data_IF_285648316315
#
_entry.id   IF_285648316315
#
_cell.length_a   1.000
_cell.length_b   1.000
_cell.length_c   1.000
_cell.angle_alpha   90.00
_cell.angle_beta   90.00
_cell.angle_gamma   90.00
#
_symmetry.space_group_name_H-M   'P 1'
#
loop_
_entity.id
_entity.type
_entity.pdbx_description
1 polymer ?
#
# COMPACT_ATOMS: atom_id res chain seq x y z
N UNK A 1 -41.14 32.20 15.94
CA UNK A 1 -40.74 32.70 14.89
C UNK A 1 -39.27 32.18 14.65
N UNK A 2 -39.19 31.50 13.55
CA UNK A 2 -37.91 30.46 13.53
C UNK A 2 -36.45 31.06 13.16
N UNK A 3 -35.96 31.15 13.60
CA UNK A 3 -34.42 31.66 13.87
C UNK A 3 -33.71 30.88 12.53
N UNK A 4 -33.70 30.67 11.74
CA UNK A 4 -33.21 29.73 10.52
C UNK A 4 -31.48 30.43 10.65
N UNK A 5 -31.02 29.85 11.48
CA UNK A 5 -29.15 29.46 11.43
C UNK A 5 -28.80 29.19 9.85
N UNK A 6 -28.58 30.06 9.53
CA UNK A 6 -27.24 29.60 8.34
C UNK A 6 -25.82 29.82 8.27
N UNK A 7 -25.47 28.24 8.55
CA UNK A 7 -23.72 28.47 9.29
C UNK A 7 -22.92 28.22 7.73
N UNK A 8 -22.77 29.66 7.84
CA UNK A 8 -21.73 29.90 5.93
C UNK A 8 -20.35 29.89 6.49
N UNK A 9 -19.80 28.93 7.31
CA UNK A 9 -18.55 28.50 7.39
C UNK A 9 -18.28 26.92 7.30
N UNK A 10 -18.90 26.45 6.37
CA UNK A 10 -18.66 24.76 6.20
C UNK A 10 -17.00 25.01 5.37
N UNK A 11 -16.04 25.16 5.82
CA UNK A 11 -15.14 24.37 4.95
C UNK A 11 -14.80 23.32 4.89
N UNK A 12 -16.51 23.02 3.63
CA UNK A 12 -16.26 21.75 2.79
C UNK A 12 -16.02 21.96 1.53
N UNK A 13 -15.07 21.24 0.71
CA UNK A 13 -15.19 21.08 -0.41
C UNK A 13 -13.38 21.18 -0.65
N UNK A 14 -13.06 22.38 -0.83
CA UNK A 14 -12.26 22.81 -1.93
C UNK A 14 -10.33 22.24 -1.46
N UNK A 15 -10.40 21.97 -0.29
CA UNK A 15 -8.86 21.48 0.88
C UNK A 15 -8.95 19.92 1.05
N UNK A 16 -10.61 19.31 1.16
CA UNK A 16 -10.77 18.05 0.89
C UNK A 16 -10.16 17.37 0.25
N UNK A 17 -9.40 17.55 -1.25
CA UNK A 17 -9.18 17.11 -2.28
C UNK A 17 -7.52 17.00 -1.82
N UNK A 18 -7.01 18.31 -1.76
CA UNK A 18 -5.07 18.50 -0.85
C UNK A 18 -5.21 17.33 0.45
N UNK A 19 -5.85 17.58 1.14
CA UNK A 19 -5.58 16.34 2.51
C UNK A 19 -5.62 15.26 2.03
N UNK A 20 -6.71 14.99 1.40
CA UNK A 20 -6.93 13.57 1.01
C UNK A 20 -5.98 12.87 0.06
N UNK A 21 -5.07 13.67 -0.83
CA UNK A 21 -4.33 13.23 -1.62
C UNK A 21 -2.63 13.50 -0.76
N UNK A 22 -3.04 14.11 0.43
CA UNK A 22 -1.57 14.14 1.12
C UNK A 22 -2.06 12.68 2.19
N UNK A 23 -3.03 12.37 2.76
CA UNK A 23 -3.27 10.92 3.65
C UNK A 23 -3.36 9.67 2.51
N UNK A 24 -3.47 9.45 1.26
CA UNK A 24 -3.57 8.37 0.37
C UNK A 24 -2.78 8.21 -0.56
N UNK A 25 -1.91 9.35 -1.14
CA UNK A 25 -0.62 9.51 -1.81
C UNK A 25 0.98 9.07 -0.84
N UNK A 26 0.66 9.83 0.40
CA UNK A 26 2.24 9.72 1.06
C UNK A 26 2.48 7.75 1.43
N UNK A 27 1.79 6.98 1.13
CA UNK A 27 2.01 5.39 1.62
C UNK A 27 3.19 5.20 0.61
N UNK A 28 3.89 4.59 1.04
CA UNK A 28 5.60 4.85 0.39
C UNK A 28 5.17 3.91 -0.73
N UNK A 29 4.74 3.01 -0.72
CA UNK A 29 5.02 2.35 -1.91
C UNK A 29 3.52 3.07 -3.24
N UNK A 30 2.61 3.67 -2.67
CA UNK A 30 2.04 4.93 -3.95
C UNK A 30 2.93 6.06 -4.37
N UNK A 31 3.75 6.30 -3.11
CA UNK A 31 4.63 7.85 -3.63
C UNK A 31 5.69 7.81 -4.45
N UNK A 32 6.24 6.39 -3.93
CA UNK A 32 7.20 5.39 -5.27
C UNK A 32 6.63 4.91 -6.51
N UNK A 33 5.51 5.07 -7.09
CA UNK A 33 5.16 4.83 -7.75
C UNK A 33 5.20 2.97 -8.44
N UNK A 34 5.28 2.26 -7.04
CA UNK A 34 5.53 0.74 -7.55
C UNK A 34 4.39 -0.17 -7.54
N UNK A 35 3.17 0.50 -7.86
CA UNK A 35 1.82 -0.41 -8.14
C UNK A 35 1.28 0.78 -8.70
N UNK A 36 0.13 0.33 -9.85
CA UNK A 36 -0.46 0.82 -10.55
C UNK A 36 -1.97 1.20 -9.82
N UNK A 37 -1.96 2.62 -9.90
CA UNK A 37 -3.04 2.84 -9.44
C UNK A 37 -4.52 3.62 -10.23
N UNK A 38 -5.68 2.71 -10.12
CA UNK A 38 -6.75 2.73 -11.14
C UNK A 38 -7.46 3.86 -10.04
N UNK A 39 -7.53 5.25 -10.88
CA UNK A 39 -8.58 6.17 -9.85
C UNK A 39 -9.84 5.75 -10.59
N UNK A 40 -10.63 6.63 -9.76
CA UNK A 40 -12.75 6.12 -9.40
C UNK A 40 -13.28 5.03 -10.25
N UNK A 41 -12.30 3.41 -9.30
CA UNK A 41 -13.67 2.32 -8.87
C UNK A 41 -14.65 2.50 -7.78
N UNK A 42 -15.58 2.80 -8.30
CA UNK A 42 -17.63 3.37 -7.37
C UNK A 42 -17.44 2.28 -6.63
N UNK A 43 -17.64 1.21 -7.65
CA UNK A 43 -18.50 -0.44 -6.78
C UNK A 43 -17.76 -1.56 -7.46
N UNK A 44 -17.45 -1.67 -8.92
CA UNK A 44 -16.33 -2.89 -9.07
C UNK A 44 -16.41 -2.43 -10.64
N UNK A 45 -14.54 -2.64 -10.71
CA UNK A 45 -14.27 -2.50 -11.97
C UNK A 45 -13.76 -3.97 -12.42
N UNK A 46 -13.79 -4.53 -13.78
CA UNK A 46 -13.70 -6.01 -13.61
C UNK A 46 -12.19 -5.62 -14.28
N UNK A 47 -11.04 -6.28 -14.31
CA UNK A 47 -10.00 -6.46 -15.29
C UNK A 47 -10.08 -7.49 -15.79
N UNK A 48 -10.05 -7.22 -16.66
CA UNK A 48 -10.02 -8.62 -18.12
C UNK A 48 -8.48 -8.97 -18.57
N UNK A 49 -8.26 -9.87 -18.32
CA UNK A 49 -6.96 -10.60 -18.76
C UNK A 49 -7.64 -11.41 -20.20
N UNK A 50 -6.87 -10.91 -21.54
CA UNK A 50 -6.11 -11.62 -22.81
C UNK A 50 -5.13 -12.59 -22.54
N UNK A 51 -5.51 -13.59 -22.56
CA UNK A 51 -4.39 -14.75 -22.69
C UNK A 51 -4.04 -15.39 -24.13
N UNK A 52 -3.74 -15.56 -24.55
CA UNK A 52 -3.73 -15.69 -25.82
C UNK A 52 -2.27 -16.90 -26.27
N UNK A 53 -2.62 -18.75 -25.97
CA UNK A 53 -1.80 -19.04 -26.60
C UNK A 53 -1.40 -19.44 -27.58
N UNK A 54 -0.07 -19.34 -28.25
CA UNK A 54 0.32 -19.71 -29.80
C UNK A 54 -0.55 -19.08 -30.68
N UNK A 55 -0.68 -17.51 -30.90
CA UNK A 55 -0.97 -17.04 -32.01
C UNK A 55 -0.38 -17.00 -33.38
N UNK A 56 1.29 -17.76 -33.51
CA UNK A 56 2.03 -18.19 -34.60
C UNK A 56 2.02 -19.44 -34.70
N UNK A 57 1.21 -20.34 -35.76
CA UNK A 57 1.64 -21.22 -36.13
C UNK A 57 2.30 -21.83 -37.49
N UNK A 58 2.57 -22.69 -38.00
CA UNK A 58 3.38 -22.94 -39.23
C UNK A 58 2.67 -22.57 -40.29
N UNK A 59 3.25 -21.83 -41.46
CA UNK A 59 2.52 -21.38 -42.56
C UNK A 59 1.84 -23.05 -43.54
N UNK A 60 0.28 -22.94 -43.60
CA UNK A 60 -0.36 -23.98 -44.03
C UNK A 60 -1.27 -23.43 -44.96
N UNK A 61 -1.63 -23.95 -45.67
CA UNK A 61 -2.85 -23.50 -46.75
C UNK A 61 -4.16 -23.49 -46.38
N UNK A 62 -4.44 -24.44 -45.15
CA UNK A 62 -5.95 -24.24 -44.32
C UNK A 62 -5.80 -23.07 -43.55
N UNK A 63 -6.71 -22.74 -42.99
CA UNK A 63 -7.33 -21.79 -41.99
C UNK A 63 -7.86 -22.69 -41.27
N UNK A 64 -6.47 -23.24 -40.13
CA UNK A 64 -6.39 -23.70 -38.72
C UNK A 64 -6.70 -22.54 -37.60
N UNK A 65 -7.91 -22.70 -36.95
CA UNK A 65 -8.50 -22.08 -35.66
C UNK A 65 -7.35 -22.45 -34.87
N UNK A 66 -6.02 -22.27 -34.86
CA UNK A 66 -4.70 -22.16 -33.66
C UNK A 66 -4.97 -21.34 -32.99
N UNK A 67 -5.29 -21.19 -31.64
CA UNK A 67 -5.17 -20.01 -30.36
C UNK A 67 -6.64 -20.19 -30.05
N UNK A 68 -6.91 -20.87 -28.67
CA UNK A 68 -7.52 -20.49 -27.62
C UNK A 68 -7.44 -19.11 -26.37
N UNK A 69 -8.35 -17.94 -27.60
CA UNK A 69 -8.68 -17.23 -26.18
C UNK A 69 -9.00 -17.29 -24.99
N UNK A 70 -8.76 -17.57 -23.99
CA UNK A 70 -8.85 -17.43 -22.53
C UNK A 70 -9.14 -16.31 -21.72
N UNK A 71 -10.36 -15.53 -21.62
CA UNK A 71 -10.52 -14.30 -20.94
C UNK A 71 -10.53 -14.50 -19.69
N UNK A 72 -9.57 -14.00 -18.22
CA UNK A 72 -9.78 -14.54 -17.39
C UNK A 72 -10.48 -13.17 -16.60
N UNK A 73 -11.29 -12.79 -15.89
CA UNK A 73 -11.90 -11.42 -14.90
C UNK A 73 -11.68 -11.79 -13.78
N UNK A 74 -11.07 -10.77 -12.91
CA UNK A 74 -10.70 -10.17 -11.62
C UNK A 74 -11.32 -9.33 -11.58
N UNK A 75 -11.95 -9.10 -10.08
CA UNK A 75 -12.74 -7.90 -9.97
C UNK A 75 -12.17 -7.58 -8.63
N UNK A 76 -11.93 -5.80 -8.79
CA UNK A 76 -11.68 -4.96 -7.81
C UNK A 76 -13.00 -4.60 -7.06
N UNK A 77 -13.17 -4.50 -6.00
CA UNK A 77 -13.96 -3.86 -4.99
C UNK A 77 -13.63 -3.45 -3.83
N UNK A 78 -13.28 -1.84 -4.52
CA UNK A 78 -13.07 -1.20 -3.24
C UNK A 78 -14.14 -1.32 -2.01
N UNK A 79 -13.41 -0.81 -0.53
CA UNK A 79 -14.40 -1.15 0.70
C UNK A 79 -14.27 0.49 1.24
N UNK A 80 -15.51 1.03 1.20
CA UNK A 80 -15.58 1.89 2.10
C UNK A 80 -15.11 1.40 3.72
N UNK A 81 -14.23 3.14 3.66
CA UNK A 81 -13.72 3.35 4.93
C UNK A 81 -13.90 4.24 5.87
N UNK A 82 -13.74 4.89 7.07
CA UNK A 82 -14.25 5.70 7.73
C UNK A 82 -13.41 5.64 8.47
N UNK A 83 -12.68 7.28 9.36
CA UNK A 83 -12.04 7.32 10.82
C UNK A 83 -13.26 8.64 11.08
N UNK A 84 -13.90 8.00 12.32
CA UNK A 84 -14.31 8.59 12.86
C UNK A 84 -13.86 8.93 14.61
N UNK A 85 -13.36 10.34 14.89
CA UNK A 85 -12.46 9.93 16.35
C UNK A 85 -13.26 11.44 16.95
N UNK A 86 -13.76 10.86 18.17
CA UNK A 86 -14.34 12.23 19.08
C UNK A 86 -13.04 12.48 20.11
N UNK A 87 -13.08 13.79 19.75
CA UNK A 87 -12.03 14.87 20.65
C UNK A 87 -12.44 15.35 21.76
N UNK A 88 -12.01 15.40 23.37
CA UNK A 88 -12.84 15.75 24.19
C UNK A 88 -11.87 17.58 24.71
N UNK A 89 -12.61 18.10 24.32
CA UNK A 89 -11.55 19.57 24.71
C UNK A 89 -11.09 19.91 25.78
N UNK A 90 -11.69 19.66 26.74
CA UNK A 90 -11.14 19.81 27.96
C UNK A 90 -9.26 19.34 28.29
N UNK A 91 -9.07 18.22 27.72
CA UNK A 91 -7.95 17.39 27.71
C UNK A 91 -6.67 18.61 26.94
N UNK A 92 -7.16 19.26 25.71
CA UNK A 92 -6.25 19.71 25.24
C UNK A 92 -6.29 21.29 25.93
N UNK A 93 -7.09 21.36 26.51
CA UNK A 93 -7.17 22.85 27.11
C UNK A 93 -5.72 23.25 27.52
N UNK A 94 -4.95 22.35 28.63
CA UNK A 94 -3.95 22.20 29.36
C UNK A 94 -2.09 22.63 28.76
N UNK A 95 -2.68 21.83 26.94
CA UNK A 95 -1.23 21.75 26.60
C UNK A 95 -0.81 22.40 25.50
N UNK A 96 -2.16 23.23 24.63
CA UNK A 96 -1.73 23.80 23.89
C UNK A 96 -2.23 25.50 24.61
N UNK A 97 -1.18 26.28 23.75
CA UNK A 97 -1.47 27.84 24.50
C UNK A 97 -2.36 28.60 24.79
N UNK A 98 -3.09 28.95 25.95
CA UNK A 98 -3.84 29.14 26.78
C UNK A 98 -4.01 30.53 25.84
N UNK A 99 -2.88 31.15 25.31
CA UNK A 99 -2.94 32.56 24.95
C UNK A 99 -3.48 32.57 23.50
N UNK A 100 -3.59 31.46 22.56
CA UNK A 100 -3.95 31.34 21.15
C UNK A 100 -5.53 31.03 21.18
N UNK A 101 -6.08 30.69 22.07
CA UNK A 101 -7.56 29.84 22.28
C UNK A 101 -8.40 30.99 22.61
N UNK A 102 -7.93 32.40 23.12
CA UNK A 102 -9.19 32.88 24.22
C UNK A 102 -9.25 32.65 25.70
N UNK A 103 -9.76 33.49 25.91
CA UNK A 103 -9.33 33.67 27.97
C UNK A 103 -10.68 33.61 28.05
N UNK A 104 -11.61 32.87 27.30
CA UNK A 104 -13.40 32.46 27.16
C UNK A 104 -13.70 31.11 27.64
N UNK A 105 -14.82 30.80 28.93
CA UNK A 105 -15.02 29.35 28.16
C UNK A 105 -15.46 29.00 26.77
N UNK A 106 -16.15 29.92 25.97
CA UNK A 106 -16.26 29.56 25.05
C UNK A 106 -15.27 29.53 23.50
N UNK A 107 -14.00 29.75 23.81
CA UNK A 107 -12.76 30.17 22.97
C UNK A 107 -12.82 28.84 21.66
N UNK A 108 -12.49 29.33 20.32
CA UNK A 108 -12.40 28.27 19.42
C UNK A 108 -10.86 27.76 18.98
N UNK A 109 -10.49 26.69 18.80
CA UNK A 109 -9.23 26.04 18.90
C UNK A 109 -8.87 26.55 17.84
N UNK A 110 -7.45 26.81 17.94
CA UNK A 110 -6.70 27.90 16.94
C UNK A 110 -6.65 26.93 15.93
N UNK A 111 -6.76 27.81 14.53
CA UNK A 111 -6.22 27.04 13.40
C UNK A 111 -5.27 26.22 12.91
N UNK A 112 -4.00 26.94 14.06
CA UNK A 112 -2.79 26.14 14.00
C UNK A 112 -2.97 24.98 14.50
N UNK A 113 -3.89 24.13 15.62
CA UNK A 113 -3.63 23.46 16.07
C UNK A 113 -4.79 22.06 15.26
N UNK A 114 -5.80 22.80 14.64
CA UNK A 114 -6.52 21.93 13.90
C UNK A 114 -5.66 21.27 12.90
N UNK A 115 -4.99 22.49 12.18
CA UNK A 115 -4.03 21.89 11.05
C UNK A 115 -3.04 20.48 11.31
N UNK A 116 -2.50 21.36 12.37
CA UNK A 116 -1.69 19.96 13.04
C UNK A 116 -2.31 18.76 12.97
N UNK A 117 -3.52 18.85 14.08
CA UNK A 117 -3.79 17.60 14.30
C UNK A 117 -4.34 16.82 12.70
N UNK A 118 -5.02 17.37 11.90
CA UNK A 118 -5.23 16.86 10.59
C UNK A 118 -4.09 16.31 9.80
N UNK A 119 -2.99 17.28 9.50
CA UNK A 119 -1.46 16.32 9.20
C UNK A 119 -1.18 14.99 9.66
N UNK A 120 -1.52 14.85 11.37
CA UNK A 120 -0.62 13.82 12.28
C UNK A 120 -2.30 12.74 11.85
N UNK A 121 -3.30 13.28 11.82
CA UNK A 121 -4.11 12.13 11.79
C UNK A 121 -4.23 11.39 9.83
N UNK A 122 -3.96 12.88 9.07
CA UNK A 122 -3.04 12.04 8.07
C UNK A 122 -2.30 11.19 7.33
N UNK A 123 -1.11 10.98 8.30
CA UNK A 123 -0.01 10.32 8.45
C UNK A 123 -0.36 8.93 8.97
N UNK A 124 -1.17 8.84 10.26
CA UNK A 124 -1.40 7.47 10.64
C UNK A 124 -2.39 7.01 9.83
N UNK A 125 -3.18 7.63 8.77
CA UNK A 125 -3.96 7.06 7.91
C UNK A 125 -3.53 6.67 6.47
N UNK A 126 -2.19 7.12 6.19
CA UNK A 126 -1.38 6.68 5.22
C UNK A 126 -0.52 5.68 5.87
N UNK A 127 0.04 5.41 6.93
CA UNK A 127 0.65 4.11 7.36
C UNK A 127 -0.38 3.00 7.53
N UNK A 128 -1.65 3.08 7.88
CA UNK A 128 -2.90 1.96 8.32
C UNK A 128 -2.72 1.52 7.00
N UNK A 129 -2.97 2.39 5.56
CA UNK A 129 -3.26 2.61 4.12
C UNK A 129 -1.93 1.52 3.34
N UNK A 130 -1.00 2.18 3.95
CA UNK A 130 0.37 1.18 3.71
C UNK A 130 0.23 -0.79 3.97
N UNK A 131 0.07 -0.46 5.24
CA UNK A 131 -0.12 -2.01 6.03
C UNK A 131 -1.45 -2.87 5.24
N UNK A 132 -2.61 -1.84 4.68
CA UNK A 132 -3.55 -3.02 4.47
C UNK A 132 -3.56 -3.49 3.21
N UNK A 133 -2.66 -2.44 2.32
CA UNK A 133 -2.21 -2.75 0.74
C UNK A 133 -1.57 -3.92 0.78
N UNK A 134 -0.99 -4.07 1.50
CA UNK A 134 -0.08 -5.17 1.65
C UNK A 134 -0.70 -6.66 2.65
N UNK A 135 -1.20 -6.71 3.47
CA UNK A 135 -1.55 -7.62 5.00
C UNK A 135 -2.95 -7.17 5.25
N UNK A 136 -3.81 -6.68 4.81
CA UNK A 136 -4.46 -6.17 5.33
C UNK A 136 -5.93 -7.41 5.03
N UNK A 137 -7.03 -7.65 5.98
CA UNK A 137 -7.86 -8.31 6.24
C UNK A 137 -9.30 -7.89 5.85
N UNK A 138 -10.00 -8.47 5.18
CA UNK A 138 -11.59 -7.34 5.14
C UNK A 138 -12.25 -7.36 5.84
N UNK A 139 -12.35 -8.83 7.14
CA UNK A 139 -13.09 -9.05 7.98
C UNK A 139 -12.42 -8.14 9.00
N UNK A 140 -11.42 -7.82 9.57
CA UNK A 140 -11.13 -6.68 10.15
C UNK A 140 -11.41 -5.43 9.98
N UNK A 141 -12.08 -4.64 10.90
CA UNK A 141 -12.72 -3.20 11.03
C UNK A 141 -12.22 -2.18 10.26
N UNK A 142 -12.39 -1.77 9.70
CA UNK A 142 -11.15 -0.72 8.96
C UNK A 142 -9.99 -0.85 8.21
N UNK A 143 -10.29 -2.25 7.67
CA UNK A 143 -9.00 -2.67 6.60
C UNK A 143 -9.53 -3.48 5.50
N UNK A 144 -9.21 -3.42 4.37
CA UNK A 144 -9.71 -4.45 3.37
C UNK A 144 -8.52 -5.28 2.86
N UNK A 145 -8.58 -6.65 1.90
CA UNK A 145 -8.02 -7.44 1.45
C UNK A 145 -6.51 -7.15 0.84
N UNK A 146 -5.80 -7.09 1.58
CA UNK A 146 -4.14 -6.89 1.35
C UNK A 146 -3.92 -7.91 0.15
N UNK A 147 -2.86 -7.68 -0.43
CA UNK A 147 -2.30 -8.58 -1.31
C UNK A 147 -1.73 -10.13 -0.85
N UNK A 148 -1.21 -9.95 0.52
CA UNK A 148 -0.54 -11.43 0.61
C UNK A 148 -1.72 -12.21 0.96
N UNK A 149 -3.07 -11.71 1.24
CA UNK A 149 -4.15 -12.48 2.19
C UNK A 149 -4.79 -12.65 0.76
N UNK A 150 -4.77 -12.02 -0.69
CA UNK A 150 -5.67 -12.34 -1.44
C UNK A 150 -4.66 -13.43 -2.33
N UNK A 151 -3.53 -13.79 -2.18
CA UNK A 151 -2.41 -14.53 -2.63
C UNK A 151 -2.39 -16.32 -2.28
N UNK A 152 -2.47 -16.17 -0.49
CA UNK A 152 -2.53 -17.06 0.12
C UNK A 152 -3.64 -17.71 0.17
N UNK A 153 -4.94 -17.12 -0.92
CA UNK A 153 -6.70 -18.33 -0.61
C UNK A 153 -6.25 -18.46 -2.11
N UNK A 154 -5.59 -18.08 -2.79
CA UNK A 154 -5.54 -18.09 -4.33
C UNK A 154 -5.37 -19.68 -4.62
N UNK A 155 -5.94 -20.49 -4.85
CA UNK A 155 -5.68 -21.92 -5.80
C UNK A 155 -4.90 -21.85 -7.11
N UNK A 156 -4.48 -20.74 -7.91
CA UNK A 156 -4.04 -20.48 -9.39
C UNK A 156 -2.72 -20.64 -8.63
N UNK A 157 -2.12 -20.11 -7.90
CA UNK A 157 -1.09 -19.50 -7.57
C UNK A 157 -0.10 -21.41 -7.92
N UNK A 158 0.94 -21.63 -8.14
CA UNK A 158 1.99 -22.98 -8.88
C UNK A 158 2.60 -22.73 -7.46
N UNK A 159 2.31 -24.08 -7.26
CA UNK A 159 3.41 -24.71 -6.25
C UNK A 159 5.11 -24.22 -5.97
N UNK A 160 5.23 -24.38 -7.06
CA UNK A 160 7.10 -24.24 -7.42
C UNK A 160 7.48 -22.50 -6.95
N UNK A 161 6.19 -21.88 -7.22
CA UNK A 161 6.41 -19.89 -7.23
C UNK A 161 5.91 -19.66 -5.62
N UNK A 162 5.64 -20.88 -5.01
CA UNK A 162 5.81 -20.58 -3.75
C UNK A 162 6.95 -20.96 -2.64
N UNK A 163 7.70 -20.29 -2.18
CA UNK A 163 8.86 -20.49 -1.23
C UNK A 163 8.10 -20.60 0.34
N UNK A 164 8.75 -21.33 1.07
CA UNK A 164 8.44 -21.04 2.35
C UNK A 164 9.98 -20.76 3.22
N UNK A 165 9.50 -19.93 4.45
CA UNK A 165 10.75 -19.28 4.87
C UNK A 165 11.80 -20.39 5.51
N UNK A 166 13.19 -20.46 5.07
CA UNK A 166 14.15 -21.13 5.74
C UNK A 166 13.89 -21.30 6.75
N UNK A 167 14.23 -23.07 7.37
CA UNK A 167 14.21 -23.22 8.78
C UNK A 167 15.52 -22.42 9.53
N UNK A 168 14.95 -21.83 10.59
CA UNK A 168 15.99 -20.89 11.40
C UNK A 168 15.92 -19.32 11.24
N UNK A 169 14.57 -18.78 10.34
CA UNK A 169 14.48 -17.48 9.99
C UNK A 169 15.61 -16.92 8.79
N UNK A 170 15.09 -15.42 8.63
CA UNK A 170 15.88 -14.73 7.46
C UNK A 170 17.35 -14.12 8.30
N UNK A 171 18.12 -14.03 8.18
CA UNK A 171 19.42 -13.68 9.01
C UNK A 171 20.51 -13.03 7.83
N UNK A 172 20.96 -11.76 7.81
CA UNK A 172 22.11 -11.50 6.91
C UNK A 172 22.88 -11.95 6.02
N UNK A 173 22.89 -13.43 7.00
CA UNK A 173 24.26 -14.64 6.21
C UNK A 173 23.51 -15.30 5.23
N UNK A 174 22.49 -15.25 5.40
CA UNK A 174 21.38 -16.25 3.71
C UNK A 174 20.36 -15.25 3.19
N UNK A 175 20.04 -13.93 3.38
CA UNK A 175 19.23 -12.99 2.92
C UNK A 175 19.35 -13.08 1.35
N UNK A 176 20.60 -13.28 0.82
CA UNK A 176 21.03 -13.19 -0.57
C UNK A 176 20.20 -14.36 -1.26
N UNK A 177 21.08 -15.72 -0.48
CA UNK A 177 20.79 -17.32 -1.28
C UNK A 177 18.94 -17.14 -1.23
N UNK A 178 18.38 -16.56 -0.19
CA UNK A 178 17.30 -16.46 -0.18
C UNK A 178 16.31 -15.92 -1.68
N UNK A 179 16.85 -14.25 -1.05
CA UNK A 179 16.31 -13.39 -2.80
C UNK A 179 16.52 -13.96 -3.89
N UNK A 180 17.63 -14.71 -4.34
CA UNK A 180 18.09 -15.92 -5.38
C UNK A 180 17.04 -17.22 -5.51
N UNK A 181 16.89 -17.33 -5.19
CA UNK A 181 15.69 -18.99 -4.98
C UNK A 181 14.14 -17.89 -5.14
N UNK A 182 13.54 -16.72 -4.55
CA UNK A 182 12.67 -16.13 -5.24
C UNK A 182 13.01 -15.71 -6.75
N UNK A 183 14.30 -15.22 -7.23
CA UNK A 183 14.55 -14.70 -8.80
C UNK A 183 14.28 -16.17 -9.26
N UNK A 184 14.64 -17.10 -8.83
CA UNK A 184 14.78 -18.59 -9.54
C UNK A 184 13.65 -19.36 -9.92
N UNK A 185 12.91 -19.60 -9.35
CA UNK A 185 11.14 -19.66 -9.02
C UNK A 185 10.81 -18.65 -9.92
N UNK A 186 10.83 -17.40 -10.19
CA UNK A 186 10.20 -16.83 -11.36
C UNK A 186 9.83 -17.23 -12.93
N UNK A 187 9.03 -16.81 -13.81
CA UNK A 187 9.61 -17.31 -14.83
C UNK A 187 10.51 -16.44 -15.84
N UNK A 188 11.05 -16.86 -16.41
CA UNK A 188 11.88 -16.17 -17.42
C UNK A 188 11.41 -14.85 -18.03
N UNK A 189 10.23 -15.63 -18.76
CA UNK A 189 9.34 -14.30 -19.43
C UNK A 189 8.97 -13.22 -18.61
N UNK A 190 9.12 -13.19 -17.17
CA UNK A 190 8.88 -12.13 -16.44
C UNK A 190 9.26 -11.36 -15.68
N UNK A 191 10.88 -11.95 -15.67
CA UNK A 191 12.03 -11.38 -15.27
C UNK A 191 13.14 -10.69 -16.14
N UNK A 192 12.58 -10.58 -17.53
CA UNK A 192 13.06 -10.59 -18.53
C UNK A 192 12.36 -9.23 -18.48
N UNK A 193 11.09 -8.42 -17.87
CA UNK A 193 10.38 -7.65 -18.16
C UNK A 193 10.63 -6.09 -17.60
N UNK A 194 10.88 -4.84 -18.20
CA UNK A 194 11.86 -4.04 -17.25
C UNK A 194 11.02 -3.31 -15.95
N UNK A 195 9.58 -4.18 -16.12
CA UNK A 195 8.91 -3.09 -14.49
C UNK A 195 8.77 -4.35 -13.67
N UNK A 196 9.61 -5.13 -13.62
CA UNK A 196 9.62 -6.34 -12.97
C UNK A 196 10.38 -6.36 -11.48
N UNK A 197 9.72 -6.11 -10.73
CA UNK A 197 10.34 -5.75 -9.19
C UNK A 197 10.11 -6.65 -8.04
N UNK A 198 10.80 -6.65 -7.27
CA UNK A 198 10.86 -8.04 -5.84
C UNK A 198 10.74 -6.64 -5.22
N UNK A 199 8.92 -6.57 -4.83
CA UNK A 199 8.74 -6.33 -3.26
C UNK A 199 9.30 -6.77 -1.65
N UNK A 200 10.13 -6.24 -1.33
CA UNK A 200 10.40 -6.76 0.21
C UNK A 200 10.37 -6.35 1.59
N UNK A 201 10.09 -6.65 2.37
CA UNK A 201 9.56 -6.39 3.82
C UNK A 201 10.89 -5.21 4.00
N UNK A 202 10.92 -4.46 5.48
CA UNK A 202 11.68 -3.92 5.86
C UNK A 202 12.89 -4.51 6.45
N UNK A 203 12.33 -5.43 7.49
CA UNK A 203 13.02 -6.88 7.50
C UNK A 203 14.58 -6.85 6.75
N UNK A 204 13.79 -7.89 5.68
CA UNK A 204 14.38 -8.04 4.46
C UNK A 204 15.29 -7.24 3.74
N UNK A 205 15.02 -5.82 3.63
CA UNK A 205 15.75 -4.87 3.10
C UNK A 205 17.01 -4.75 3.93
N UNK A 206 16.51 -4.48 5.25
CA UNK A 206 17.82 -3.88 6.29
C UNK A 206 18.77 -5.16 6.49
N UNK A 207 18.68 -6.48 6.33
CA UNK A 207 18.89 -7.72 6.20
C UNK A 207 20.30 -7.24 5.15
N UNK A 208 19.27 -7.04 3.94
CA UNK A 208 20.34 -7.34 2.66
C UNK A 208 21.52 -6.21 2.33
N UNK A 209 21.12 -5.17 3.36
CA UNK A 209 21.67 -4.08 3.29
C UNK A 209 23.10 -4.02 4.17
N UNK A 210 23.01 -5.37 5.66
CA UNK A 210 23.51 -5.49 5.84
C UNK A 210 24.51 -6.69 5.71
N UNK A 211 24.17 -7.29 4.52
CA UNK A 211 24.94 -8.55 3.88
C UNK A 211 25.76 -8.06 3.02
N UNK A 212 25.40 -6.68 2.18
CA UNK A 212 26.34 -5.99 1.14
C UNK A 212 27.50 -5.29 1.79
N UNK A 213 26.82 -4.55 3.13
CA UNK A 213 27.85 -4.03 4.25
C UNK A 213 29.53 -4.80 4.45
N UNK A 214 29.55 -5.91 4.18
CA UNK A 214 30.37 -7.07 4.47
C UNK A 214 31.18 -7.09 5.81
N UNK A 215 30.54 -6.26 7.11
CA UNK A 215 30.66 -6.82 8.38
C UNK A 215 30.31 -7.73 8.73
N UNK A 216 29.96 -9.32 8.07
CA UNK A 216 29.35 -10.01 8.64
C UNK A 216 30.63 -11.27 8.29
N UNK A 217 31.13 -11.05 7.25
CA UNK A 217 32.09 -11.92 6.68
C UNK A 217 33.56 -12.37 6.75
N UNK A 218 34.03 -11.48 7.30
CA UNK A 218 35.43 -11.29 7.62
C UNK A 218 36.27 -11.24 5.67
N UNK A 219 35.45 -11.82 4.81
CA UNK A 219 35.92 -10.98 3.58
C UNK A 219 35.78 -9.84 2.88
N UNK A 220 36.46 -8.86 2.56
CA UNK A 220 36.88 -7.59 2.31
C UNK A 220 36.17 -7.16 1.06
N UNK A 221 34.30 -7.08 1.09
CA UNK A 221 33.61 -7.00 0.57
C UNK A 221 32.80 -5.57 1.01
N UNK A 222 33.22 -4.41 0.91
CA UNK A 222 32.61 -3.09 1.13
C UNK A 222 31.59 -2.59 0.15
N UNK A 223 30.55 -3.71 0.45
CA UNK A 223 29.48 -3.18 -0.71
C UNK A 223 29.78 -2.48 -2.08
N UNK A 224 28.89 -1.67 -2.69
CA UNK A 224 29.12 -1.21 -3.89
C UNK A 224 30.08 0.15 -3.53
N UNK A 225 30.59 0.61 -4.18
CA UNK A 225 31.84 1.62 -3.87
C UNK A 225 32.71 1.81 -2.69
N UNK A 226 32.82 0.49 -1.89
CA UNK A 226 34.23 0.59 -0.70
C UNK A 226 33.60 1.25 0.45
N UNK A 227 31.66 1.61 0.44
CA UNK A 227 31.33 2.49 1.57
C UNK A 227 31.00 1.34 2.58
N UNK A 228 30.95 0.41 2.95
CA UNK A 228 30.76 -0.72 4.27
C UNK A 228 28.97 -0.69 3.60
N UNK A 229 28.55 -0.04 5.25
CA UNK A 229 27.31 -0.21 5.18
C UNK A 229 26.35 1.30 5.22
N UNK A 230 27.00 2.19 4.77
CA UNK A 230 26.68 3.49 4.86
C UNK A 230 26.54 3.83 2.98
N UNK A 231 26.28 2.83 2.25
CA UNK A 231 26.41 2.98 1.12
C UNK A 231 25.24 3.70 0.99
N UNK A 232 23.95 2.85 1.58
CA UNK A 232 22.56 3.19 1.32
C UNK A 232 22.31 4.24 2.27
N UNK A 233 21.95 5.64 1.27
CA UNK A 233 21.18 6.68 1.62
C UNK A 233 19.81 6.99 1.49
N UNK A 234 19.10 5.90 1.56
CA UNK A 234 17.63 6.04 1.83
C UNK A 234 16.95 6.63 0.86
N UNK A 235 17.60 6.98 -0.47
CA UNK A 235 16.68 6.88 -1.54
C UNK A 235 17.02 5.99 -3.00
N UNK A 236 17.39 5.34 -3.29
CA UNK A 236 18.02 4.34 -4.24
C UNK A 236 17.43 2.86 -3.94
N UNK A 237 16.87 2.46 -5.75
CA UNK A 237 16.04 1.04 -5.44
C UNK A 237 17.84 -0.17 -6.00
N UNK A 238 17.40 -0.93 -4.90
CA UNK A 238 18.78 -1.41 -4.51
C UNK A 238 18.47 -2.70 -6.06
N UNK A 239 19.49 -2.53 -6.95
CA UNK A 239 19.45 -3.75 -7.47
C UNK A 239 19.95 -4.92 -7.43
N UNK A 240 19.48 -6.14 -7.31
CA UNK A 240 20.33 -7.44 -7.02
C UNK A 240 19.95 -8.07 -8.34
N UNK A 241 21.14 -8.60 -9.36
CA UNK A 241 21.63 -9.38 -9.91
C UNK A 241 20.86 -9.04 -11.62
N UNK A 242 20.62 -7.47 -11.06
CA UNK A 242 20.00 -6.97 -12.31
C UNK A 242 18.65 -6.34 -12.33
N UNK A 243 18.19 -7.18 -11.13
CA UNK A 243 16.56 -6.67 -10.59
C UNK A 243 16.56 -5.78 -9.45
N UNK A 244 14.87 -4.86 -9.50
CA UNK A 244 14.93 -3.58 -8.98
C UNK A 244 14.21 -4.39 -7.72
N UNK A 245 15.34 -4.33 -6.58
CA UNK A 245 14.48 -4.09 -5.10
C UNK A 245 13.43 -2.95 -4.36
N UNK A 246 12.34 -3.17 -4.77
CA UNK A 246 11.12 -2.35 -3.98
C UNK A 246 11.13 -2.37 -2.58
N UNK A 247 11.26 -1.45 -1.69
CA UNK A 247 11.11 -1.72 -0.23
C UNK A 247 9.50 -1.56 -0.16
N UNK A 248 9.06 -2.10 0.50
CA UNK A 248 7.23 -2.06 1.04
C UNK A 248 7.50 -2.29 2.40
N UNK A 249 7.02 -1.05 3.30
CA UNK A 249 7.43 -1.22 4.49
C UNK A 249 5.65 -1.92 4.96
N UNK A 250 4.79 -1.65 4.28
CA UNK A 250 3.63 -2.46 4.53
C UNK A 250 3.81 -4.06 4.92
N UNK A 251 4.63 -4.73 3.89
CA UNK A 251 4.69 -5.85 4.12
C UNK A 251 4.82 -7.13 5.34
N UNK A 252 4.58 -8.11 5.33
CA UNK A 252 4.80 -8.97 6.73
C UNK A 252 6.82 -9.21 6.83
N UNK A 253 6.90 -9.38 8.41
CA UNK A 253 8.27 -9.30 8.40
C UNK A 253 8.70 -10.84 8.16
N UNK A 254 10.35 -10.86 7.26
CA UNK A 254 10.40 -11.68 6.32
C UNK A 254 9.18 -12.00 5.08
N UNK A 255 8.92 -11.37 4.91
CA UNK A 255 8.30 -11.42 3.55
C UNK A 255 8.73 -11.06 2.09
N UNK A 256 8.59 -11.92 1.02
CA UNK A 256 8.80 -11.18 -0.13
C UNK A 256 7.70 -11.24 -1.48
N UNK A 257 7.45 -10.52 -2.09
CA UNK A 257 6.71 -11.06 -3.51
C UNK A 257 7.00 -10.21 -4.52
N UNK A 258 7.62 -11.06 -6.21
CA UNK A 258 8.42 -10.93 -6.90
C UNK A 258 6.96 -10.71 -8.11
N UNK A 259 7.04 -9.67 -8.61
CA UNK A 259 6.05 -9.93 -10.10
C UNK A 259 5.87 -7.92 -10.59
N UNK A 260 5.64 -8.21 -11.45
CA UNK A 260 5.49 -6.55 -12.42
C UNK A 260 4.31 -5.38 -11.74
N UNK A 261 5.28 -4.46 -11.83
CA UNK A 261 4.35 -3.43 -11.26
C UNK A 261 2.69 -3.43 -11.97
N UNK A 262 2.77 -3.61 -13.04
CA UNK A 262 1.71 -3.49 -13.66
C UNK A 262 0.49 -4.95 -13.49
N UNK A 263 0.87 -5.72 -12.44
CA UNK A 263 0.58 -6.53 -12.18
C UNK A 263 -0.50 -6.43 -10.77
N UNK A 264 0.15 -5.32 -10.33
CA UNK A 264 -0.71 -5.11 -8.95
C UNK A 264 -1.50 -3.83 -9.16
N UNK A 265 -2.73 -3.98 -8.73
CA UNK A 265 -3.71 -2.57 -8.78
C UNK A 265 -3.80 -2.08 -7.76
N UNK A 266 -4.17 -1.02 -7.67
CA UNK A 266 -4.64 -0.39 -6.31
C UNK A 266 -6.15 0.50 -6.53
N UNK A 267 -7.43 0.58 -6.71
CA UNK A 267 -8.45 0.77 -6.55
C UNK A 267 -8.43 1.82 -5.63
N UNK A 268 -9.17 3.02 -5.80
CA UNK A 268 -9.53 4.22 -5.00
C UNK A 268 -10.63 5.17 -5.89
N UNK A 269 -11.72 5.29 -5.18
CA UNK A 269 -12.45 6.40 -5.49
C UNK A 269 -12.18 7.75 -4.76
N UNK A 270 -10.67 8.44 -5.34
CA UNK A 270 -10.36 9.47 -5.45
C UNK A 270 -10.83 11.11 -5.90
N UNK A 271 -11.77 10.70 -6.85
CA UNK A 271 -12.64 11.90 -7.60
C UNK A 271 -14.07 11.64 -7.72
N UNK A 272 -14.75 10.94 -6.58
CA UNK A 272 -15.83 11.11 -6.06
C UNK A 272 -16.14 11.79 -5.16
N UNK A 273 -17.02 11.97 -4.79
CA UNK A 273 -18.09 13.32 -3.81
C UNK A 273 -18.03 12.35 -2.21
N UNK A 274 -17.84 11.05 -2.43
CA UNK A 274 -17.44 10.14 -0.82
C UNK A 274 -16.39 10.49 -0.09
N UNK A 275 -15.42 11.64 -0.56
CA UNK A 275 -14.39 11.57 0.38
C UNK A 275 -14.23 13.45 1.32
N UNK A 276 -15.08 12.74 2.07
CA UNK A 276 -15.63 13.94 2.87
C UNK A 276 -14.05 14.09 4.00
N UNK A 277 -13.65 15.17 4.58
CA UNK A 277 -12.71 15.25 5.60
C UNK A 277 -13.14 16.56 6.34
N UNK A 278 -13.52 16.67 7.41
CA UNK A 278 -14.17 17.57 8.42
C UNK A 278 -13.89 17.53 9.83
N UNK A 279 -13.68 18.96 10.06
CA UNK A 279 -13.39 18.86 11.44
C UNK A 279 -14.94 19.41 12.18
N UNK A 280 -15.92 18.80 13.06
CA UNK A 280 -17.28 19.17 13.82
C UNK A 280 -16.75 20.08 14.65
N UNK A 281 -16.91 20.91 15.02
CA UNK A 281 -16.85 21.49 16.52
C UNK A 281 -18.88 21.52 17.09
N UNK A 282 -18.78 20.21 17.93
CA UNK A 282 -20.34 19.38 18.50
C UNK A 282 -20.57 20.63 19.20
N UNK A 283 -20.00 21.45 20.01
CA UNK A 283 -20.36 22.22 20.85
C UNK A 283 -21.17 23.42 20.65
N UNK A 284 -21.89 23.85 19.43
CA UNK A 284 -22.20 24.95 18.70
C UNK A 284 -24.16 24.09 18.69
N UNK A 285 -23.75 22.63 18.43
CA UNK A 285 -25.13 22.10 17.87
C UNK A 285 -25.32 21.05 18.65
N UNK A 286 -24.75 20.65 19.53
CA UNK A 286 -25.61 19.65 21.14
C UNK A 286 -24.85 19.85 21.78
N UNK A 287 -23.94 21.17 22.25
CA UNK A 287 -23.95 21.63 23.67
C UNK A 287 -22.58 21.02 24.46
N UNK A 288 -22.17 19.99 23.70
CA UNK A 288 -20.91 19.16 23.82
C UNK A 288 -19.28 19.75 23.49
N UNK A 289 -18.99 19.49 24.41
CA UNK A 289 -16.97 20.02 24.19
C UNK A 289 -16.50 19.29 23.74
N UNK A 290 -17.05 18.56 22.41
CA UNK A 290 -16.14 17.39 21.86
C UNK A 290 -16.50 17.95 20.32
N UNK A 291 -15.21 17.71 19.83
CA UNK A 291 -14.89 17.62 18.08
C UNK A 291 -14.70 16.71 17.40
N UNK A 292 -15.49 16.71 16.58
CA UNK A 292 -15.39 15.40 15.79
C UNK A 292 -14.80 15.44 14.52
N UNK A 293 -14.35 14.44 14.11
CA UNK A 293 -12.91 14.58 12.86
C UNK A 293 -13.74 12.85 12.16
N UNK A 294 -14.01 13.89 11.14
CA UNK A 294 -14.75 12.50 10.24
C UNK A 294 -13.66 12.83 9.02
N UNK A 295 -13.33 11.33 8.51
CA UNK A 295 -12.99 11.19 7.28
C UNK A 295 -12.97 10.20 6.63
N UNK A 296 -13.58 10.40 5.29
CA UNK A 296 -14.08 8.97 5.08
C UNK A 296 -12.88 9.06 3.38
N UNK A 297 -13.08 7.36 3.21
CA UNK A 297 -12.03 6.58 1.84
C UNK A 297 -12.70 5.37 1.08
N UNK A 298 -11.99 5.12 -0.31
CA UNK A 298 -12.41 3.96 -0.62
C UNK A 298 -11.01 3.44 -1.45
N UNK A 299 -11.02 2.13 -0.37
CA UNK A 299 -9.32 1.85 -0.95
C UNK A 299 -9.85 -0.01 -0.93
N UNK A 300 -8.74 -0.16 -2.33
CA UNK A 300 -9.25 -1.96 -2.37
C UNK A 300 -7.82 -2.28 -3.11
N UNK A 301 -7.62 -3.60 -2.88
CA UNK A 301 -6.37 -3.84 -3.56
C UNK A 301 -6.78 -5.13 -4.59
N UNK A 302 -5.78 -5.37 -6.29
CA UNK A 302 -6.33 -6.69 -6.71
C UNK A 302 -5.23 -6.31 -7.74
N UNK A 303 -4.74 -8.27 -7.79
CA UNK A 303 -3.97 -8.50 -9.26
C UNK A 303 -4.23 -8.98 -9.95
N UNK A 304 -3.31 -9.28 -11.26
CA UNK A 304 -3.92 -9.79 -12.66
C UNK A 304 -3.39 -10.96 -12.66
N UNK A 305 -2.22 -11.58 -13.15
CA UNK A 305 -1.67 -12.97 -13.36
C UNK A 305 -1.18 -13.65 -12.29
N UNK A 306 -1.87 -14.59 -11.57
CA UNK A 306 -1.23 -15.39 -10.23
C UNK A 306 0.09 -16.09 -10.69
N UNK A 307 -0.22 -16.32 -12.24
CA UNK A 307 0.97 -17.26 -12.51
C UNK A 307 2.59 -16.35 -13.03
N UNK A 308 2.54 -15.26 -12.68
CA UNK A 308 3.55 -14.23 -12.91
C UNK A 308 3.98 -13.73 -11.39
N UNK A 309 3.42 -14.63 -10.85
CA UNK A 309 3.56 -14.07 -9.03
C UNK A 309 4.55 -15.00 -8.46
N UNK A 310 5.45 -14.89 -7.90
CA UNK A 310 6.06 -15.21 -6.74
C UNK A 310 5.90 -15.12 -5.43
N UNK A 311 5.73 -15.73 -4.59
CA UNK A 311 5.60 -15.30 -3.30
C UNK A 311 6.59 -15.81 -2.21
N UNK A 312 7.14 -15.37 -1.56
CA UNK A 312 8.09 -15.66 0.09
C UNK A 312 7.76 -15.61 1.04
N UNK A 313 7.20 -16.74 1.96
CA UNK A 313 6.63 -16.63 3.26
C UNK A 313 5.40 -16.34 3.35
N UNK A 314 4.72 -16.63 2.51
CA UNK A 314 2.91 -16.42 2.28
C UNK A 314 2.61 -17.91 2.03
N UNK A 315 2.46 -18.33 3.20
CA UNK A 315 1.16 -19.99 2.71
C UNK A 315 0.10 -19.75 2.55
N UNK A 316 0.13 -20.51 1.62
CA UNK A 316 -1.46 -20.77 0.60
C UNK A 316 -2.17 -21.78 1.67
N UNK A 317 -3.52 -21.55 1.81
CA UNK A 317 -4.34 -22.34 2.66
C UNK A 317 -4.67 -23.33 1.77
N UNK A 318 -4.43 -23.41 0.63
CA UNK A 318 -5.31 -24.29 -0.62
C UNK A 318 -4.51 -25.03 -1.48
N UNK A 319 -3.25 -24.71 -1.41
CA UNK A 319 -2.13 -25.60 -1.71
C UNK A 319 -1.62 -26.56 -0.59
#
# INVERSE_FOLDING_TARGET
MSTTTSITTTYAGEFAGKYIAAALLPAPTLASNLITIMPNVKFKSVMKRLATDKLLSNASCDFNPAGTITLTERVIQPKELQVNRQLCRTTYRNDWDAIEMGYSAFDVMPKSFTDFLLAQYAEKVASENEVNIWRGVASNNGEFDGFTTLLALDPALPSAQELALVGGGLLSTNVIAEIGKVLDATPLAVSAREDFHIYVSTNVFRLYVRALGGFATNLGANGIDGKGSMWFNGGAILPFEGVKLAHAPGLPASTMIATTKENLVFGTGLMNDSQEVRIIDTSETIGDQNIRIVMRMTAGVQYGIVEDIVTYNVTNSVN
#
